data_IF_499107400272
#
_entry.id   IF_499107400272
#
_cell.length_a   1.000
_cell.length_b   1.000
_cell.length_c   1.000
_cell.angle_alpha   90.00
_cell.angle_beta   90.00
_cell.angle_gamma   90.00
#
_symmetry.space_group_name_H-M   'P 1'
#
loop_
_entity.id
_entity.type
_entity.pdbx_description
1 polymer ?
#
# COMPACT_ATOMS: atom_id res chain seq x y z
N UNK A 1 15.23 -39.76 -14.29
CA UNK A 1 16.59 -39.41 -14.22
C UNK A 1 17.61 -39.47 -15.74
N UNK A 2 17.56 -38.43 -16.68
CA UNK A 2 17.98 -37.97 -17.82
C UNK A 2 18.62 -37.00 -17.61
N UNK A 3 19.85 -36.04 -16.92
CA UNK A 3 20.15 -34.94 -17.18
C UNK A 3 20.63 -34.81 -18.84
N UNK A 4 19.97 -33.97 -19.11
CA UNK A 4 20.98 -33.59 -20.43
C UNK A 4 22.22 -32.94 -20.06
N UNK A 5 23.11 -33.42 -19.69
CA UNK A 5 24.72 -32.42 -19.07
C UNK A 5 24.97 -32.25 -20.99
N UNK A 6 25.07 -30.72 -20.99
CA UNK A 6 25.43 -29.75 -22.07
C UNK A 6 27.04 -30.03 -21.63
N UNK A 7 27.25 -30.76 -22.93
CA UNK A 7 28.57 -30.98 -23.26
C UNK A 7 29.65 -29.87 -23.67
N UNK A 8 30.38 -29.01 -22.94
CA UNK A 8 30.97 -27.85 -23.10
C UNK A 8 31.42 -27.89 -24.85
N UNK A 9 31.00 -27.36 -25.48
CA UNK A 9 31.19 -26.97 -27.12
C UNK A 9 32.28 -26.23 -27.25
N UNK A 10 33.67 -27.54 -27.83
CA UNK A 10 35.08 -26.13 -28.20
C UNK A 10 34.98 -25.34 -28.89
N UNK A 11 35.29 -23.85 -28.45
CA UNK A 11 34.96 -22.54 -29.01
C UNK A 11 35.76 -22.57 -29.98
N UNK A 12 37.23 -23.52 -30.31
CA UNK A 12 37.99 -23.57 -31.53
C UNK A 12 38.04 -25.24 -31.46
N UNK A 13 38.52 -25.17 -32.99
CA UNK A 13 38.01 -26.68 -33.23
C UNK A 13 39.95 -27.27 -33.37
N UNK A 14 40.17 -28.66 -32.89
CA UNK A 14 41.52 -29.12 -33.28
C UNK A 14 42.64 -28.46 -34.17
N UNK A 15 41.66 -28.44 -35.56
CA UNK A 15 42.41 -28.49 -36.35
C UNK A 15 42.55 -27.13 -36.78
N UNK A 16 42.01 -25.93 -36.13
CA UNK A 16 42.20 -24.51 -36.01
C UNK A 16 43.37 -24.21 -35.30
N UNK A 17 43.17 -25.24 -33.79
CA UNK A 17 44.36 -24.91 -32.92
C UNK A 17 46.01 -25.43 -33.43
N UNK A 18 45.57 -26.42 -34.43
CA UNK A 18 47.14 -26.69 -35.31
C UNK A 18 47.53 -26.09 -36.02
N UNK A 19 46.52 -25.43 -36.65
CA UNK A 19 46.81 -24.77 -38.10
C UNK A 19 47.49 -23.08 -37.01
N UNK A 20 47.23 -22.90 -36.10
CA UNK A 20 47.79 -21.55 -35.54
C UNK A 20 48.47 -21.26 -34.88
N UNK A 21 49.01 -22.53 -34.29
CA UNK A 21 50.47 -23.43 -33.66
C UNK A 21 51.53 -23.27 -34.97
N UNK A 22 51.38 -24.33 -35.60
CA UNK A 22 51.99 -24.45 -37.81
C UNK A 22 52.35 -22.60 -38.01
N UNK A 23 51.05 -22.14 -38.00
CA UNK A 23 51.77 -20.33 -38.44
C UNK A 23 52.58 -19.68 -37.04
N UNK A 24 52.07 -19.83 -36.45
CA UNK A 24 53.71 -19.14 -34.80
C UNK A 24 54.87 -20.23 -35.00
N UNK A 25 54.87 -21.26 -35.32
CA UNK A 25 56.13 -21.44 -35.29
C UNK A 25 57.29 -21.25 -36.82
N UNK A 26 56.79 -20.83 -38.00
CA UNK A 26 56.33 -20.03 -38.96
C UNK A 26 57.21 -18.65 -38.93
N UNK A 27 56.88 -18.40 -37.91
CA UNK A 27 57.29 -16.92 -37.25
C UNK A 27 56.26 -15.47 -38.29
N UNK A 28 55.02 -16.35 -38.80
CA UNK A 28 54.00 -15.41 -39.65
C UNK A 28 52.78 -14.77 -38.57
N UNK A 29 53.61 -14.35 -37.69
CA UNK A 29 52.75 -13.62 -36.57
C UNK A 29 51.62 -12.63 -37.54
N UNK A 30 51.46 -12.37 -38.42
CA UNK A 30 50.53 -11.61 -39.53
C UNK A 30 49.31 -12.11 -39.94
N UNK A 31 49.56 -13.66 -40.33
CA UNK A 31 48.51 -14.42 -39.97
C UNK A 31 47.44 -15.04 -39.02
N UNK A 32 48.63 -15.43 -37.68
CA UNK A 32 48.42 -15.79 -36.77
C UNK A 32 47.30 -15.07 -36.28
N UNK A 33 47.59 -13.59 -36.46
CA UNK A 33 46.57 -12.68 -35.38
C UNK A 33 45.44 -12.98 -36.22
N UNK A 34 45.20 -12.33 -37.58
CA UNK A 34 44.30 -12.64 -38.22
C UNK A 34 43.32 -13.97 -38.03
N UNK A 35 44.13 -14.98 -37.89
CA UNK A 35 43.10 -16.21 -37.71
C UNK A 35 42.47 -16.02 -36.13
N UNK A 36 42.92 -15.08 -35.45
CA UNK A 36 42.78 -15.23 -34.12
C UNK A 36 41.78 -13.98 -33.25
N UNK A 37 42.13 -13.06 -34.31
CA UNK A 37 40.93 -11.92 -34.75
C UNK A 37 39.26 -12.74 -35.59
N UNK A 38 39.54 -13.66 -36.25
CA UNK A 38 38.50 -14.23 -36.82
C UNK A 38 37.70 -14.74 -35.67
N UNK A 39 38.70 -16.17 -34.75
CA UNK A 39 37.80 -16.64 -33.79
C UNK A 39 37.35 -15.35 -32.72
N UNK A 40 37.88 -14.62 -32.51
CA UNK A 40 37.34 -13.35 -31.71
C UNK A 40 36.01 -13.23 -31.58
N UNK A 41 36.22 -12.67 -33.40
CA UNK A 41 34.82 -12.15 -34.10
C UNK A 41 33.86 -13.25 -33.91
N UNK A 42 33.45 -14.50 -34.10
CA UNK A 42 32.54 -15.46 -34.23
C UNK A 42 32.27 -15.68 -32.93
N UNK A 43 32.98 -15.16 -31.90
CA UNK A 43 32.46 -15.39 -30.47
C UNK A 43 31.65 -13.98 -30.07
N UNK A 44 32.38 -12.74 -30.80
CA UNK A 44 31.62 -12.03 -30.37
C UNK A 44 30.02 -12.23 -31.14
N UNK A 45 30.08 -12.33 -32.07
CA UNK A 45 28.87 -12.50 -33.05
C UNK A 45 27.31 -13.59 -32.26
N UNK A 46 28.24 -14.67 -31.54
CA UNK A 46 27.29 -15.45 -30.62
C UNK A 46 26.93 -14.74 -29.18
N UNK A 47 27.77 -14.06 -28.73
CA UNK A 47 27.55 -13.30 -27.55
C UNK A 47 26.57 -11.77 -28.18
N UNK A 48 26.55 -11.49 -28.72
CA UNK A 48 25.42 -10.32 -29.90
C UNK A 48 24.33 -11.05 -29.95
N UNK A 49 24.44 -12.77 -30.71
CA UNK A 49 23.08 -13.28 -30.57
C UNK A 49 22.61 -13.50 -29.66
N UNK A 50 23.13 -14.06 -28.37
CA UNK A 50 22.58 -14.26 -27.70
C UNK A 50 21.75 -13.31 -26.45
N UNK A 51 22.38 -11.92 -26.68
CA UNK A 51 22.17 -10.70 -26.20
C UNK A 51 21.04 -10.35 -26.80
N UNK A 52 20.79 -10.23 -28.06
CA UNK A 52 19.74 -10.08 -29.68
C UNK A 52 17.99 -11.14 -29.04
N UNK A 53 18.77 -12.75 -28.72
CA UNK A 53 17.85 -13.43 -27.85
C UNK A 53 17.02 -13.16 -26.63
N UNK A 54 17.94 -12.48 -25.82
CA UNK A 54 17.63 -12.27 -24.15
C UNK A 54 16.97 -10.86 -24.12
N UNK A 55 17.16 -10.21 -25.16
CA UNK A 55 16.88 -8.95 -25.16
C UNK A 55 15.49 -8.96 -25.72
N UNK A 56 15.12 -9.76 -26.75
CA UNK A 56 13.83 -10.53 -27.65
C UNK A 56 12.83 -11.09 -26.63
N UNK A 57 13.26 -12.11 -25.87
CA UNK A 57 12.61 -12.43 -24.54
C UNK A 57 12.32 -11.56 -23.55
N UNK A 58 12.86 -10.33 -23.24
CA UNK A 58 12.49 -9.64 -22.48
C UNK A 58 11.57 -8.45 -23.22
N UNK A 59 11.45 -8.04 -24.20
CA UNK A 59 10.81 -7.62 -24.80
C UNK A 59 9.50 -7.99 -25.23
N UNK A 60 8.95 -9.23 -25.22
CA UNK A 60 8.22 -10.19 -25.84
C UNK A 60 7.60 -10.45 -24.66
N UNK A 61 7.93 -10.38 -22.99
CA UNK A 61 7.93 -10.89 -21.82
C UNK A 61 7.18 -9.00 -20.93
N UNK A 62 7.77 -8.45 -21.66
CA UNK A 62 7.60 -6.88 -21.35
C UNK A 62 6.21 -6.46 -21.63
N UNK A 63 6.35 -6.80 -23.60
CA UNK A 63 4.97 -6.86 -24.44
C UNK A 63 3.71 -7.40 -24.15
N UNK A 64 3.97 -8.65 -23.25
CA UNK A 64 2.62 -9.33 -23.00
C UNK A 64 2.46 -9.02 -21.47
N UNK A 65 2.85 -8.47 -21.10
CA UNK A 65 2.48 -7.86 -19.56
C UNK A 65 1.44 -6.79 -19.53
N UNK A 66 2.49 -6.29 -21.01
CA UNK A 66 1.74 -5.12 -20.99
C UNK A 66 0.07 -4.98 -21.85
N UNK A 67 0.19 -6.44 -22.45
CA UNK A 67 -1.46 -6.82 -22.74
C UNK A 67 -1.96 -7.39 -21.74
N UNK A 68 -1.95 -8.64 -20.72
CA UNK A 68 -2.05 -8.55 -19.40
C UNK A 68 -2.66 -7.83 -18.75
N UNK A 69 -1.89 -6.57 -18.67
CA UNK A 69 -2.41 -5.05 -17.44
C UNK A 69 -3.34 -4.58 -18.77
N UNK A 70 -3.69 -4.35 -20.15
CA UNK A 70 -4.58 -3.79 -21.11
C UNK A 70 -5.94 -4.74 -20.90
N UNK A 71 -6.16 -6.08 -20.53
CA UNK A 71 -6.45 -7.03 -20.79
C UNK A 71 -7.52 -7.34 -19.41
N UNK A 72 -6.53 -7.14 -18.35
CA UNK A 72 -7.07 -7.07 -16.93
C UNK A 72 -8.01 -5.87 -16.89
N UNK A 73 -8.16 -5.02 -18.15
CA UNK A 73 -9.03 -3.59 -17.46
C UNK A 73 -7.65 -2.33 -17.47
N UNK A 74 -6.67 -2.69 -16.48
CA UNK A 74 -5.85 -2.00 -15.53
C UNK A 74 -4.79 -0.92 -16.76
N UNK A 75 -6.15 0.27 -17.47
CA UNK A 75 -5.17 0.58 -18.27
C UNK A 75 -4.13 2.08 -17.10
N UNK A 76 -3.19 2.60 -18.68
CA UNK A 76 -2.26 3.85 -17.98
C UNK A 76 -3.68 5.01 -17.62
N UNK A 77 -4.82 5.12 -17.89
CA UNK A 77 -6.07 6.08 -17.94
C UNK A 77 -6.64 5.44 -16.47
N UNK A 78 -6.91 4.59 -16.15
CA UNK A 78 -7.78 4.11 -14.76
C UNK A 78 -6.77 4.10 -13.71
N UNK A 79 -4.73 3.76 -13.42
CA UNK A 79 -4.29 4.17 -12.94
C UNK A 79 -4.43 5.66 -12.70
N UNK A 80 -4.13 6.60 -13.60
CA UNK A 80 -4.40 8.27 -13.63
C UNK A 80 -5.34 8.51 -12.81
N UNK A 81 -6.92 7.87 -13.09
CA UNK A 81 -8.31 8.05 -12.41
C UNK A 81 -8.29 7.83 -10.95
N UNK A 82 -7.77 6.50 -10.54
CA UNK A 82 -7.74 5.90 -9.34
C UNK A 82 -6.49 7.14 -8.60
N UNK A 83 -5.58 7.35 -9.09
CA UNK A 83 -4.93 8.68 -8.19
C UNK A 83 -5.79 10.09 -8.16
N UNK A 84 -6.06 10.55 -9.44
CA UNK A 84 -7.21 11.62 -8.72
C UNK A 84 -7.88 11.76 -7.92
N UNK A 85 -9.38 10.06 -8.11
CA UNK A 85 -9.75 9.48 -6.78
C UNK A 85 -9.31 9.77 -5.65
N UNK A 86 -8.24 9.22 -5.25
CA UNK A 86 -7.56 9.01 -3.65
C UNK A 86 -7.17 10.66 -3.43
N UNK A 87 -6.68 11.60 -4.44
CA UNK A 87 -6.64 12.67 -3.88
C UNK A 87 -7.54 13.35 -3.60
N UNK A 88 -8.76 13.57 -4.05
CA UNK A 88 -10.05 13.55 -3.78
C UNK A 88 -10.71 13.20 -2.41
N UNK A 89 -10.75 12.01 -2.54
CA UNK A 89 -10.57 10.99 -0.91
C UNK A 89 -9.98 11.78 0.08
N UNK A 90 -8.98 12.33 -0.15
CA UNK A 90 -7.92 12.90 0.64
C UNK A 90 -8.32 14.44 1.36
N UNK A 91 -8.70 15.25 -0.02
CA UNK A 91 -9.58 16.70 0.23
C UNK A 91 -10.18 16.30 0.69
N UNK A 92 -11.54 15.14 0.67
CA UNK A 92 -12.66 14.86 1.13
C UNK A 92 -12.76 14.75 2.94
N UNK A 93 -11.67 14.23 3.19
CA UNK A 93 -11.63 13.51 4.53
C UNK A 93 -11.16 15.43 5.03
N UNK A 94 -9.61 15.62 4.44
CA UNK A 94 -9.54 17.00 5.17
C UNK A 94 -10.57 18.04 5.65
N UNK A 95 -11.29 17.87 4.77
CA UNK A 95 -12.72 18.92 4.82
C UNK A 95 -13.50 18.21 6.08
N UNK A 96 -14.03 17.29 6.27
CA UNK A 96 -14.70 16.51 6.91
C UNK A 96 -14.37 16.84 8.10
N UNK A 97 -12.64 16.22 8.63
CA UNK A 97 -12.08 16.29 9.44
C UNK A 97 -12.09 18.02 10.41
N UNK A 98 -11.73 18.71 9.26
CA UNK A 98 -11.72 20.22 9.76
C UNK A 98 -13.30 20.99 10.28
N UNK A 99 -14.18 20.40 9.47
CA UNK A 99 -15.74 20.90 9.62
C UNK A 99 -16.03 20.08 10.76
N UNK A 100 -15.94 19.21 10.98
CA UNK A 100 -16.04 18.26 12.48
C UNK A 100 -15.68 18.90 13.61
N UNK A 101 -14.33 19.21 13.68
CA UNK A 101 -12.96 20.10 14.62
C UNK A 101 -13.75 21.64 14.93
N UNK A 102 -14.15 21.95 13.80
CA UNK A 102 -14.92 23.16 14.16
C UNK A 102 -16.22 23.68 14.95
N UNK A 103 -16.99 22.59 14.33
CA UNK A 103 -18.27 22.75 15.11
C UNK A 103 -18.19 22.17 16.62
N UNK A 104 -16.72 21.45 17.06
CA UNK A 104 -16.40 20.95 18.02
C UNK A 104 -16.11 21.99 19.22
N UNK A 105 -15.03 22.66 18.53
CA UNK A 105 -14.31 23.97 18.85
C UNK A 105 -15.77 25.14 19.51
N UNK A 106 -16.47 25.12 18.68
CA UNK A 106 -17.72 26.36 18.76
C UNK A 106 -18.42 25.78 19.48
N UNK A 107 -18.83 24.38 19.83
CA UNK A 107 -20.36 23.90 20.82
C UNK A 107 -19.19 23.27 22.04
N UNK A 108 -17.74 23.71 22.60
CA UNK A 108 -17.57 23.07 23.72
C UNK A 108 -17.71 24.63 24.66
N UNK A 109 -17.44 25.90 24.41
CA UNK A 109 -17.65 26.86 25.08
C UNK A 109 -19.23 26.84 25.37
N UNK A 110 -20.51 26.49 24.71
CA UNK A 110 -21.73 26.83 24.61
C UNK A 110 -22.31 25.34 25.35
N UNK A 111 -21.69 24.16 25.73
CA UNK A 111 -21.83 23.03 26.79
C UNK A 111 -21.26 23.40 27.71
N UNK A 112 -20.51 24.16 27.83
CA UNK A 112 -19.47 24.56 29.18
C UNK A 112 -20.52 25.78 29.90
N UNK A 113 -21.30 26.84 29.34
CA UNK A 113 -21.78 27.91 29.81
C UNK A 113 -23.11 27.01 30.34
N UNK A 114 -23.45 25.98 29.73
CA UNK A 114 -24.72 25.30 30.22
C UNK A 114 -24.29 24.78 31.55
N UNK A 115 -23.07 23.85 31.76
CA UNK A 115 -22.35 23.37 32.92
C UNK A 115 -22.65 24.11 33.88
N UNK A 116 -21.49 25.39 33.67
CA UNK A 116 -20.97 26.45 34.67
C UNK A 116 -22.43 27.29 35.55
N UNK A 117 -23.53 27.49 34.42
CA UNK A 117 -24.95 28.08 34.79
C UNK A 117 -25.66 27.10 35.53
N UNK A 118 -25.35 25.63 35.30
CA UNK A 118 -26.02 24.61 36.09
C UNK A 118 -25.88 24.79 37.30
N UNK A 119 -24.63 24.63 37.68
CA UNK A 119 -23.97 24.37 39.13
C UNK A 119 -24.30 25.27 39.98
N UNK A 120 -24.07 26.64 38.94
CA UNK A 120 -24.47 27.93 40.05
C UNK A 120 -25.77 27.65 40.87
N UNK A 121 -27.15 27.30 39.99
CA UNK A 121 -27.91 27.62 40.35
C UNK A 121 -28.61 26.28 41.03
N UNK A 122 -28.08 24.90 40.89
CA UNK A 122 -27.72 23.87 41.90
C UNK A 122 -27.27 24.41 43.17
N UNK A 123 -26.19 25.09 43.70
CA UNK A 123 -25.74 25.65 44.75
C UNK A 123 -26.53 26.78 45.11
N UNK A 124 -27.21 27.87 44.29
CA UNK A 124 -28.41 28.43 44.13
C UNK A 124 -29.30 28.04 45.32
N UNK A 125 -30.10 26.60 44.76
CA UNK A 125 -31.23 25.64 44.89
C UNK A 125 -30.75 25.15 46.42
N UNK A 126 -29.72 24.63 46.88
CA UNK A 126 -29.53 23.99 47.80
C UNK A 126 -29.50 24.83 48.98
N UNK A 127 -28.88 26.12 48.95
CA UNK A 127 -28.83 27.06 49.80
C UNK A 127 -30.94 27.37 50.23
N UNK A 128 -30.99 27.78 49.20
CA UNK A 128 -32.90 27.70 49.23
C UNK A 128 -33.82 26.71 49.61
N UNK A 129 -33.28 25.36 49.59
CA UNK A 129 -33.87 23.97 50.23
C UNK A 129 -33.08 24.13 51.74
N UNK A 130 -32.00 24.62 52.32
CA UNK A 130 -31.68 24.77 53.29
C UNK A 130 -31.97 25.80 54.45
N UNK A 131 -32.95 26.47 53.98
CA UNK A 131 -33.49 28.08 54.20
C UNK A 131 -32.67 28.84 54.63
N UNK A 132 -31.39 28.83 54.11
CA UNK A 132 -30.40 29.71 53.89
C UNK A 132 -30.06 30.94 53.37
N UNK A 133 -31.63 31.14 52.58
CA UNK A 133 -31.63 32.30 51.36
C UNK A 133 -32.84 33.42 52.17
N UNK A 134 -32.60 34.77 52.19
CA UNK A 134 -33.85 35.58 52.51
C UNK A 134 -34.24 36.11 51.34
N UNK A 135 -35.08 36.96 51.18
CA UNK A 135 -36.13 37.68 50.44
C UNK A 135 -35.56 37.78 49.19
N UNK A 136 -34.07 38.94 49.28
CA UNK A 136 -33.68 39.65 48.27
C UNK A 136 -32.16 38.70 47.15
N UNK A 137 -32.02 37.57 48.00
CA UNK A 137 -31.35 36.99 47.81
C UNK A 137 -32.39 35.27 46.94
N UNK A 138 -33.46 35.43 47.46
CA UNK A 138 -34.31 34.49 46.06
C UNK A 138 -34.76 35.05 45.39
N UNK A 139 -34.98 36.27 45.27
CA UNK A 139 -35.54 37.57 43.88
C UNK A 139 -34.01 37.02 43.15
N UNK A 140 -32.92 37.17 43.05
CA UNK A 140 -32.04 36.77 42.55
C UNK A 140 -31.83 35.62 42.27
N UNK A 141 -31.87 34.48 42.90
CA UNK A 141 -31.71 32.98 42.43
C UNK A 141 -33.17 32.80 41.02
N UNK A 142 -34.11 33.11 41.35
CA UNK A 142 -34.77 33.37 40.30
C UNK A 142 -35.26 34.08 39.11
N UNK A 143 -34.18 35.43 39.56
CA UNK A 143 -33.78 35.54 37.93
C UNK A 143 -32.30 35.07 37.67
N UNK A 144 -31.56 34.46 37.90
CA UNK A 144 -30.45 33.46 37.75
C UNK A 144 -31.13 32.29 37.24
N UNK A 145 -32.12 31.80 37.61
CA UNK A 145 -32.88 30.99 36.98
C UNK A 145 -33.62 30.90 35.87
N UNK A 146 -34.46 31.94 35.43
CA UNK A 146 -34.96 32.41 34.59
C UNK A 146 -33.73 33.17 32.85
N UNK A 147 -32.91 33.47 33.76
CA UNK A 147 -31.99 34.08 32.56
C UNK A 147 -30.82 32.19 31.82
N UNK A 148 -30.97 31.53 33.03
CA UNK A 148 -29.98 30.04 32.95
C UNK A 148 -30.99 29.34 31.48
N UNK A 149 -32.24 29.54 31.99
CA UNK A 149 -33.31 28.63 31.00
C UNK A 149 -33.20 29.54 30.00
N UNK A 150 -33.09 30.63 29.28
CA UNK A 150 -32.82 31.01 28.11
C UNK A 150 -31.73 30.98 27.41
N UNK A 151 -30.22 30.82 28.30
CA UNK A 151 -29.01 30.52 27.88
C UNK A 151 -29.14 29.37 27.73
N UNK A 152 -29.96 28.33 28.59
CA UNK A 152 -29.69 26.96 28.11
C UNK A 152 -30.04 26.61 26.81
N UNK A 153 -31.65 27.27 26.52
CA UNK A 153 -32.01 26.66 25.49
C UNK A 153 -31.67 27.14 23.97
N UNK A 154 -30.88 28.71 23.96
CA UNK A 154 -30.44 29.07 23.06
C UNK A 154 -28.64 28.47 22.79
N UNK A 155 -28.05 27.50 23.99
CA UNK A 155 -27.15 27.25 23.38
C UNK A 155 -27.11 25.64 23.10
N UNK A 156 -28.29 25.30 23.97
CA UNK A 156 -28.58 24.15 23.27
C UNK A 156 -28.63 23.51 21.73
N UNK A 157 -29.90 24.75 20.91
CA UNK A 157 -30.07 24.71 20.00
C UNK A 157 -28.87 25.17 18.87
N UNK A 158 -28.00 25.96 19.81
CA UNK A 158 -27.06 26.05 18.78
C UNK A 158 -26.01 24.65 18.75
N UNK A 159 -25.91 24.09 19.58
CA UNK A 159 -24.96 22.55 19.73
C UNK A 159 -25.63 21.79 18.65
N UNK A 160 -27.38 21.46 18.88
CA UNK A 160 -27.93 20.40 17.81
C UNK A 160 -27.48 21.22 16.53
N UNK A 161 -27.43 22.61 16.46
CA UNK A 161 -27.28 22.67 14.73
C UNK A 161 -26.16 22.26 14.20
N UNK A 162 -24.98 22.51 15.36
CA UNK A 162 -23.61 22.61 14.83
C UNK A 162 -23.05 20.70 14.81
N UNK A 163 -23.97 19.95 15.88
CA UNK A 163 -23.76 18.45 15.79
C UNK A 163 -24.89 17.69 14.04
N UNK A 164 -25.73 18.84 13.65
CA UNK A 164 -26.27 18.18 12.07
C UNK A 164 -25.00 18.58 11.14
N UNK A 165 -24.43 19.88 11.36
CA UNK A 165 -23.20 20.13 10.40
C UNK A 165 -22.42 19.26 10.44
N UNK A 166 -21.96 18.35 11.22
CA UNK A 166 -20.74 17.66 11.64
C UNK A 166 -21.42 15.83 10.79
N UNK A 167 -22.77 15.93 11.16
CA UNK A 167 -23.23 14.40 10.50
C UNK A 167 -23.71 15.11 9.03
N UNK A 168 -23.75 16.03 8.23
CA UNK A 168 -23.72 16.50 6.88
C UNK A 168 -22.51 16.20 6.84
N UNK A 169 -21.26 16.64 6.90
CA UNK A 169 -19.77 16.61 6.74
C UNK A 169 -19.33 14.89 7.07
N UNK A 170 -20.15 14.42 7.06
CA UNK A 170 -19.60 12.93 7.54
C UNK A 170 -20.38 12.03 6.51
N UNK A 171 -21.43 12.51 5.84
CA UNK A 171 -22.05 12.15 4.71
C UNK A 171 -21.44 11.62 3.31
N UNK A 172 -20.34 12.21 3.87
CA UNK A 172 -19.25 11.88 2.34
C UNK A 172 -18.48 10.52 2.75
N UNK A 173 -18.61 10.07 3.69
CA UNK A 173 -17.68 8.83 4.04
C UNK A 173 -18.16 7.53 3.22
N UNK A 174 -19.10 7.31 2.94
CA UNK A 174 -19.76 6.08 1.98
C UNK A 174 -19.41 6.12 0.57
N UNK A 175 -19.08 7.25 -0.01
CA UNK A 175 -18.25 7.89 -1.07
C UNK A 175 -17.07 7.53 -0.73
N UNK A 176 -16.46 8.22 0.06
CA UNK A 176 -14.71 7.91 0.18
C UNK A 176 -14.39 6.10 0.32
N UNK A 177 -15.67 5.74 1.35
CA UNK A 177 -15.06 4.29 1.45
C UNK A 177 -15.27 3.46 -0.17
N UNK A 178 -15.86 3.63 -0.73
CA UNK A 178 -16.27 3.17 -2.41
C UNK A 178 -15.31 3.32 -3.03
N UNK A 179 -15.07 4.84 -3.23
CA UNK A 179 -13.85 5.08 -3.66
C UNK A 179 -11.91 4.29 -3.04
N UNK A 180 -11.84 4.21 -1.95
CA UNK A 180 -10.52 3.43 -1.38
C UNK A 180 -11.19 1.75 -2.09
N UNK A 181 -12.47 1.04 -1.77
CA UNK A 181 -12.25 -0.43 -2.31
C UNK A 181 -12.14 -0.35 -3.79
N UNK A 182 -12.63 0.75 -4.62
CA UNK A 182 -12.25 1.05 -6.37
C UNK A 182 -10.70 0.39 -6.57
N UNK A 183 -10.04 1.55 -5.68
CA UNK A 183 -8.94 1.67 -5.38
C UNK A 183 -7.99 0.06 -5.00
N UNK A 184 -7.91 -0.29 -3.67
CA UNK A 184 -7.80 -1.64 -3.70
C UNK A 184 -7.62 -2.89 -4.83
N UNK A 185 -9.12 -2.87 -5.33
CA UNK A 185 -9.77 -3.97 -6.43
C UNK A 185 -8.49 -3.80 -7.45
N UNK A 186 -7.96 -2.40 -7.66
CA UNK A 186 -7.01 -2.13 -8.92
C UNK A 186 -5.28 -2.17 -8.53
N UNK A 187 -5.06 -2.21 -7.42
CA UNK A 187 -3.82 -2.07 -7.00
C UNK A 187 -4.01 -3.79 -6.76
N UNK A 188 -4.94 -4.93 -6.31
CA UNK A 188 -4.87 -6.48 -6.52
C UNK A 188 -4.67 -6.44 -7.89
N UNK A 189 -5.11 -6.16 -8.88
CA UNK A 189 -5.10 -6.68 -9.97
C UNK A 189 -3.27 -6.21 -10.34
N UNK A 190 -3.35 -5.49 -10.45
CA UNK A 190 -1.85 -4.80 -10.80
C UNK A 190 -0.40 -5.74 -10.09
N UNK A 191 -0.79 -6.20 -8.86
CA UNK A 191 -0.36 -7.06 -7.63
C UNK A 191 -0.40 -8.91 -8.51
N UNK A 192 -1.24 -9.04 -9.23
CA UNK A 192 -1.40 -10.11 -9.48
C UNK A 192 -1.00 -10.81 -10.77
N UNK A 193 -1.24 -9.52 -11.41
CA UNK A 193 -0.37 -9.21 -13.24
C UNK A 193 1.01 -9.26 -13.30
N UNK A 194 2.05 -8.84 -11.85
CA UNK A 194 3.28 -8.37 -11.30
C UNK A 194 3.64 -9.89 -11.15
N UNK A 195 2.92 -10.50 -10.24
CA UNK A 195 3.34 -11.82 -9.54
C UNK A 195 3.47 -12.97 -11.09
N UNK A 196 2.58 -12.89 -11.57
CA UNK A 196 2.70 -13.84 -12.74
C UNK A 196 3.76 -13.43 -13.47
N UNK A 197 3.96 -11.72 -14.23
CA UNK A 197 5.38 -11.92 -14.61
C UNK A 197 6.82 -12.05 -14.02
N UNK A 198 7.03 -11.97 -12.87
CA UNK A 198 7.77 -12.93 -12.08
C UNK A 198 8.46 -14.56 -12.54
N UNK A 199 7.05 -15.41 -12.30
CA UNK A 199 6.86 -16.49 -12.44
C UNK A 199 7.15 -16.57 -13.75
N UNK A 200 6.78 -15.83 -14.70
CA UNK A 200 7.08 -16.17 -16.39
C UNK A 200 8.42 -16.06 -17.05
N UNK A 201 9.12 -14.93 -15.50
CA UNK A 201 11.14 -14.55 -15.73
C UNK A 201 11.55 -16.03 -15.34
N UNK A 202 10.82 -16.04 -14.17
CA UNK A 202 11.58 -17.33 -13.16
C UNK A 202 11.92 -18.61 -14.31
N UNK A 203 11.04 -18.87 -15.04
CA UNK A 203 10.94 -20.17 -15.94
C UNK A 203 12.49 -20.43 -16.59
N UNK A 204 13.38 -19.55 -16.52
CA UNK A 204 14.77 -19.56 -17.28
C UNK A 204 15.70 -19.97 -15.72
N UNK A 205 15.67 -20.13 -14.65
CA UNK A 205 16.53 -20.43 -13.84
C UNK A 205 15.99 -21.51 -12.41
N UNK A 206 16.75 -22.25 -11.83
CA UNK A 206 16.07 -23.87 -11.17
C UNK A 206 15.42 -22.67 -9.83
N UNK A 207 14.43 -22.89 -9.77
CA UNK A 207 13.46 -21.99 -8.49
C UNK A 207 14.21 -22.71 -6.51
N UNK A 208 15.70 -22.81 -7.38
CA UNK A 208 16.01 -22.76 -5.53
C UNK A 208 16.27 -21.72 -4.74
N UNK A 209 16.58 -20.61 -5.02
CA UNK A 209 16.36 -19.74 -4.53
C UNK A 209 15.22 -18.53 -4.07
N UNK A 210 14.51 -19.13 -2.92
CA UNK A 210 13.41 -18.46 -2.58
C UNK A 210 13.46 -17.05 -1.66
N UNK A 211 14.40 -16.34 -2.38
CA UNK A 211 14.53 -15.00 -1.47
C UNK A 211 13.12 -14.49 -1.30
N UNK A 212 13.03 -14.39 -0.16
CA UNK A 212 11.64 -13.68 0.47
C UNK A 212 11.54 -12.60 -0.02
N UNK A 213 10.94 -11.86 -0.65
CA UNK A 213 10.25 -10.39 -1.37
C UNK A 213 9.49 -10.18 0.02
N UNK A 214 9.78 -9.59 1.01
CA UNK A 214 9.55 -8.64 1.84
C UNK A 214 8.69 -7.85 1.23
N UNK A 215 7.48 -7.17 1.38
CA UNK A 215 6.84 -6.64 1.21
C UNK A 215 6.71 -5.19 2.12
N UNK A 216 6.58 -4.04 1.50
CA UNK A 216 6.53 -3.27 3.16
C UNK A 216 5.45 -3.64 4.27
N UNK A 217 5.84 -3.80 5.37
CA UNK A 217 5.05 -4.46 6.64
C UNK A 217 4.06 -3.09 6.71
N UNK A 218 2.89 -3.64 6.67
CA UNK A 218 1.84 -2.60 7.20
C UNK A 218 2.07 -3.25 9.19
N UNK A 219 2.29 -1.98 9.43
CA UNK A 219 2.21 -2.35 10.79
C UNK A 219 0.47 -2.94 11.63
N UNK A 220 0.14 -3.86 11.72
CA UNK A 220 -0.80 -4.27 12.91
C UNK A 220 -1.36 -5.98 12.24
N UNK A 221 -0.93 -6.28 11.08
CA UNK A 221 -1.16 -7.71 10.25
C UNK A 221 0.49 -8.53 10.71
N UNK A 222 0.12 -8.72 11.99
CA UNK A 222 1.26 -10.26 12.30
C UNK A 222 0.69 -11.45 11.52
N UNK A 223 1.00 -12.12 11.02
CA UNK A 223 1.25 -13.50 11.17
C UNK A 223 0.09 -13.85 11.43
N UNK A 224 -0.96 -13.80 10.82
CA UNK A 224 -2.07 -14.64 10.84
C UNK A 224 -2.35 -15.77 9.95
N UNK A 225 -1.65 -16.94 10.08
CA UNK A 225 -1.76 -17.80 9.20
C UNK A 225 -1.47 -18.33 8.33
N UNK A 226 0.07 -18.24 8.25
CA UNK A 226 1.17 -19.02 7.35
C UNK A 226 1.52 -20.44 7.55
N UNK A 227 1.06 -21.15 8.08
CA UNK A 227 1.47 -23.04 8.67
C UNK A 227 2.15 -23.28 7.23
N UNK A 228 3.35 -23.16 7.72
CA UNK A 228 4.58 -23.45 6.28
C UNK A 228 5.68 -24.91 6.55
N UNK A 229 4.66 -26.09 6.27
CA UNK A 229 5.39 -27.29 6.29
C UNK A 229 4.56 -28.53 6.52
N UNK A 230 4.25 -29.45 6.19
CA UNK A 230 4.04 -30.78 7.09
C UNK A 230 4.23 -31.15 7.55
N UNK A 231 5.82 -30.72 7.84
CA UNK A 231 6.61 -31.22 9.37
C UNK A 231 6.63 -30.51 10.26
N UNK A 232 6.05 -29.77 10.17
CA UNK A 232 5.73 -29.20 11.88
C UNK A 232 4.40 -29.18 11.93
N UNK A 233 3.90 -29.80 11.38
CA UNK A 233 2.05 -30.84 11.56
C UNK A 233 2.40 -32.03 12.69
N UNK A 234 3.10 -32.53 12.02
CA UNK A 234 3.87 -33.97 12.79
C UNK A 234 4.77 -33.72 14.19
N UNK A 235 5.50 -32.57 14.37
CA UNK A 235 6.41 -32.17 15.29
C UNK A 235 4.57 -31.45 16.38
N UNK A 236 3.93 -31.10 16.12
CA UNK A 236 2.80 -30.97 17.31
C UNK A 236 1.71 -31.76 17.60
N UNK A 237 1.74 -33.15 16.70
CA UNK A 237 1.11 -34.49 17.01
C UNK A 237 1.98 -35.27 17.74
N UNK A 238 3.62 -34.92 17.70
CA UNK A 238 4.20 -35.59 18.50
C UNK A 238 4.72 -34.99 19.91
N UNK A 239 4.40 -33.10 19.96
CA UNK A 239 4.37 -32.66 20.93
C UNK A 239 3.27 -32.94 22.23
N UNK A 240 2.04 -33.40 21.76
CA UNK A 240 0.64 -33.70 22.32
C UNK A 240 0.18 -35.43 22.81
N UNK A 241 1.54 -35.84 22.45
CA UNK A 241 1.51 -37.43 22.84
C UNK A 241 0.44 -38.68 22.19
N UNK A 242 1.04 -38.81 21.47
CA UNK A 242 0.37 -39.78 20.32
C UNK A 242 1.87 -40.57 20.11
#
# INVERSE_FOLDING_TARGET
MSQSQSQPQPIVSLEQARQLVSLLEQDDVAEANRQTEALLRQQDNLVYQQVGVLTRQLHDTVSQFKEDIGSSGVTGQEITDIRARLHHVVELMEKSANESLAAVEESAPLAKGIVDGADSIGEGWDRFRNRELDLEQFRELSDEIAEFMSLAAINSEKIHARLNEVMMAQSFQDLSGQIIHRVVDVIGKVEDSLVELIQLSSNGEDPQDQREAHGPTVPGLKDADVVRSQDEVDDLLSSLGF
#
